data_IF_337984442837
#
_entry.id   IF_337984442837
#
_cell.length_a   1.000
_cell.length_b   1.000
_cell.length_c   1.000
_cell.angle_alpha   90.00
_cell.angle_beta   90.00
_cell.angle_gamma   90.00
#
_symmetry.space_group_name_H-M   'P 1'
#
loop_
_entity.id
_entity.type
_entity.pdbx_description
1 polymer ?
#
# COMPACT_ATOMS: atom_id res chain seq x y z
N UNK A 1 56.69 22.78 0.42
CA UNK A 1 56.15 23.78 1.22
C UNK A 1 55.33 23.19 2.04
N UNK A 2 55.38 22.97 3.02
CA UNK A 2 54.36 21.94 4.31
C UNK A 2 53.13 22.87 4.79
N UNK A 3 52.28 22.00 4.20
CA UNK A 3 50.91 22.47 5.53
C UNK A 3 50.81 22.02 7.01
N UNK A 4 51.48 22.16 7.93
CA UNK A 4 50.67 21.64 9.19
C UNK A 4 49.66 21.69 9.80
N UNK A 5 48.70 20.29 10.00
CA UNK A 5 47.70 20.43 10.72
C UNK A 5 47.66 21.29 12.34
N UNK A 6 47.20 21.63 12.82
CA UNK A 6 46.63 22.25 14.22
C UNK A 6 45.99 20.76 15.05
N UNK A 7 46.56 20.55 15.92
CA UNK A 7 46.15 19.56 17.17
C UNK A 7 45.32 20.52 18.11
N UNK A 8 44.30 20.52 18.14
CA UNK A 8 43.71 20.54 20.02
C UNK A 8 42.70 19.73 20.16
N UNK A 9 42.82 18.65 20.85
CA UNK A 9 42.68 18.76 22.43
C UNK A 9 41.65 19.37 22.62
N UNK A 10 40.50 18.88 23.50
CA UNK A 10 39.62 18.98 24.33
C UNK A 10 39.16 17.56 25.31
N UNK A 11 39.82 17.58 26.67
CA UNK A 11 39.73 16.63 27.25
C UNK A 11 38.62 16.83 28.34
N UNK A 12 37.58 15.82 28.43
CA UNK A 12 37.28 15.48 29.34
C UNK A 12 36.45 15.80 30.93
N UNK A 13 34.78 15.92 30.20
CA UNK A 13 33.79 15.74 31.76
C UNK A 13 33.24 14.36 31.38
N UNK A 14 33.25 13.18 31.81
CA UNK A 14 31.82 12.70 32.50
C UNK A 14 32.13 11.35 32.97
N UNK A 15 32.23 11.40 34.52
CA UNK A 15 32.39 10.48 35.27
C UNK A 15 30.78 10.12 36.05
N UNK A 16 30.80 8.99 36.38
CA UNK A 16 29.60 8.55 37.03
C UNK A 16 27.52 8.31 36.54
N UNK A 17 27.38 7.56 36.03
CA UNK A 17 26.17 7.08 36.97
C UNK A 17 25.84 5.61 36.08
N UNK A 18 26.16 4.44 36.87
CA UNK A 18 26.08 3.18 36.54
C UNK A 18 25.08 2.67 37.64
N UNK A 19 23.65 2.20 37.86
CA UNK A 19 23.32 1.77 38.95
C UNK A 19 21.95 1.34 38.26
N UNK A 20 20.65 0.70 38.77
CA UNK A 20 19.82 -0.12 38.44
C UNK A 20 19.11 -0.47 37.19
N UNK A 21 19.63 -1.99 36.50
CA UNK A 21 18.65 -2.96 37.03
C UNK A 21 16.97 -3.06 36.09
N UNK A 22 16.92 -3.63 35.19
CA UNK A 22 15.40 -4.02 34.92
C UNK A 22 15.68 -5.79 34.59
N UNK A 23 14.77 -6.78 35.78
CA UNK A 23 14.75 -7.65 35.24
C UNK A 23 13.70 -8.00 34.56
N UNK A 24 13.20 -8.88 33.39
CA UNK A 24 12.29 -9.04 32.60
C UNK A 24 11.15 -9.70 34.15
N UNK A 25 10.29 -9.42 33.13
CA UNK A 25 8.91 -10.53 33.36
C UNK A 25 8.38 -11.53 32.30
N UNK A 26 8.57 -12.67 32.78
CA UNK A 26 8.51 -13.74 32.03
C UNK A 26 6.52 -13.94 31.93
N UNK A 27 5.81 -13.88 30.29
CA UNK A 27 4.70 -14.12 30.18
C UNK A 27 4.45 -15.62 30.04
N UNK A 28 3.66 -15.78 31.24
CA UNK A 28 2.98 -17.13 31.58
C UNK A 28 1.70 -17.07 30.94
N UNK A 29 1.53 -18.47 29.93
CA UNK A 29 0.33 -18.64 29.79
C UNK A 29 -0.18 -19.25 30.79
N UNK A 30 -1.61 -18.46 30.77
CA UNK A 30 -2.97 -19.09 31.58
C UNK A 30 -3.79 -19.51 30.71
N UNK A 31 -4.23 -20.75 30.50
CA UNK A 31 -5.18 -21.48 29.93
C UNK A 31 -5.99 -21.33 30.57
N UNK A 32 -7.80 -20.52 30.78
CA UNK A 32 -8.78 -20.83 31.19
C UNK A 32 -9.53 -21.13 30.77
N UNK A 33 -10.36 -22.42 31.05
CA UNK A 33 -11.35 -23.31 30.09
C UNK A 33 -12.88 -22.47 31.18
N UNK A 34 -13.53 -21.91 30.30
CA UNK A 34 -14.36 -21.47 30.74
C UNK A 34 -15.81 -22.56 29.83
N UNK A 35 -15.95 -23.40 30.69
CA UNK A 35 -17.58 -23.57 29.67
C UNK A 35 -18.58 -23.48 30.42
N UNK A 36 -19.03 -22.52 29.52
CA UNK A 36 -20.82 -21.96 29.45
C UNK A 36 -21.63 -23.16 29.24
N UNK A 37 -22.47 -23.70 29.90
CA UNK A 37 -23.35 -24.35 29.81
C UNK A 37 -24.34 -23.09 29.81
N UNK A 38 -25.59 -22.90 28.35
CA UNK A 38 -27.03 -22.46 28.50
C UNK A 38 -28.05 -23.74 27.88
N UNK A 39 -29.05 -23.19 28.96
CA UNK A 39 -29.85 -24.51 29.30
C UNK A 39 -30.76 -24.25 27.87
N UNK A 40 -31.70 -26.14 28.48
CA UNK A 40 -32.88 -25.94 27.85
C UNK A 40 -33.77 -25.18 28.63
N UNK A 41 -34.76 -24.38 27.29
CA UNK A 41 -36.29 -24.10 27.61
C UNK A 41 -37.25 -24.77 26.96
N UNK A 42 -37.46 -26.04 27.29
CA UNK A 42 -38.70 -26.18 26.86
C UNK A 42 -39.99 -25.15 26.52
N UNK A 43 -40.82 -25.11 25.74
CA UNK A 43 -42.02 -24.23 26.15
C UNK A 43 -42.80 -25.16 24.85
N UNK A 44 -43.67 -25.75 24.74
CA UNK A 44 -45.04 -25.99 24.64
C UNK A 44 -45.91 -24.89 24.41
N UNK A 45 -46.40 -24.77 23.09
CA UNK A 45 -47.93 -24.07 22.98
C UNK A 45 -47.96 -24.66 21.61
N UNK A 46 -49.39 -25.11 22.16
CA UNK A 46 -50.56 -25.78 21.13
C UNK A 46 -51.42 -24.84 20.86
N UNK A 47 -51.48 -24.92 19.07
CA UNK A 47 -53.10 -24.50 18.75
C UNK A 47 -52.83 -23.30 18.16
N UNK A 48 -53.28 -22.79 16.58
CA UNK A 48 -54.71 -22.36 16.27
C UNK A 48 -54.44 -22.79 14.75
N UNK A 49 -54.81 -23.55 14.38
CA UNK A 49 -55.18 -23.97 12.72
C UNK A 49 -56.34 -23.27 12.61
N UNK A 50 -56.67 -22.26 12.35
CA UNK A 50 -57.65 -21.52 10.96
C UNK A 50 -57.65 -19.51 10.86
N UNK A 51 -56.83 -19.05 10.57
CA UNK A 51 -56.69 -17.79 10.30
C UNK A 51 -56.10 -17.70 8.66
N UNK A 52 -57.17 -18.06 7.91
CA UNK A 52 -57.10 -17.35 6.42
C UNK A 52 -57.25 -16.03 6.47
N UNK A 53 -56.00 -15.40 6.14
CA UNK A 53 -55.81 -14.09 6.07
C UNK A 53 -55.81 -14.08 4.64
N UNK A 54 -56.63 -13.45 4.08
CA UNK A 54 -57.12 -12.49 2.66
C UNK A 54 -56.24 -12.10 2.37
N UNK A 55 -54.90 -11.80 1.69
CA UNK A 55 -54.00 -10.81 1.57
C UNK A 55 -54.60 -9.90 0.08
N UNK A 56 -54.91 -9.00 0.23
CA UNK A 56 -55.10 -8.25 -1.24
C UNK A 56 -53.77 -8.75 -1.95
N UNK A 57 -54.66 -8.88 -3.36
CA UNK A 57 -53.57 -9.13 -3.98
C UNK A 57 -53.41 -7.43 -4.66
N UNK A 58 -51.77 -6.88 -4.75
CA UNK A 58 -51.82 -5.67 -5.00
C UNK A 58 -51.34 -5.71 -6.39
N UNK A 59 -51.30 -5.24 -7.56
CA UNK A 59 -50.87 -5.05 -8.69
C UNK A 59 -49.88 -5.41 -8.96
N UNK A 60 -49.01 -6.44 -9.34
CA UNK A 60 -47.14 -5.96 -9.44
C UNK A 60 -47.36 -4.82 -10.57
N UNK A 61 -47.07 -4.01 -9.56
CA UNK A 61 -46.01 -2.79 -10.32
C UNK A 61 -45.09 -3.17 -10.82
N UNK A 62 -44.78 -2.78 -12.53
CA UNK A 62 -43.31 -3.13 -12.91
C UNK A 62 -42.46 -2.27 -12.23
N UNK A 63 -41.72 -2.82 -11.39
CA UNK A 63 -40.76 -2.11 -10.50
C UNK A 63 -39.22 -2.05 -11.81
N UNK A 64 -39.23 -1.09 -11.93
CA UNK A 64 -38.29 -0.96 -13.04
C UNK A 64 -37.18 -1.32 -12.60
N UNK A 65 -36.42 -3.13 -13.08
CA UNK A 65 -35.09 -3.22 -12.63
C UNK A 65 -34.08 -2.43 -12.38
N UNK A 66 -34.09 -1.57 -11.09
CA UNK A 66 -33.11 -0.63 -10.44
C UNK A 66 -31.70 -1.59 -10.44
N UNK A 67 -31.16 -2.49 -11.23
CA UNK A 67 -30.19 -2.69 -11.26
C UNK A 67 -28.95 -1.69 -10.41
N UNK A 68 -28.45 -2.08 -9.42
CA UNK A 68 -27.09 -1.07 -9.49
C UNK A 68 -25.97 -0.85 -10.76
N UNK A 69 -25.43 0.38 -11.10
CA UNK A 69 -25.19 0.58 -12.16
C UNK A 69 -24.10 -0.42 -12.32
N UNK A 70 -23.58 -1.56 -13.46
CA UNK A 70 -22.30 -2.50 -13.19
C UNK A 70 -20.88 -1.22 -13.25
N UNK A 71 -20.21 -1.83 -12.41
CA UNK A 71 -19.00 -1.23 -12.10
C UNK A 71 -18.11 -1.05 -13.32
N UNK A 72 -17.58 -0.13 -13.42
CA UNK A 72 -16.20 0.12 -14.56
C UNK A 72 -15.14 -1.06 -13.73
N UNK A 73 -15.14 -1.94 -15.17
CA UNK A 73 -14.20 -2.76 -14.80
C UNK A 73 -12.66 -2.47 -15.35
N UNK A 74 -11.43 -2.38 -14.84
CA UNK A 74 -10.39 -2.33 -15.34
C UNK A 74 -10.09 -2.96 -16.57
N UNK A 75 -9.36 -2.72 -17.53
CA UNK A 75 -9.00 -3.42 -18.94
C UNK A 75 -7.83 -4.26 -18.46
N UNK A 76 -7.86 -5.92 -19.32
CA UNK A 76 -6.41 -6.32 -18.76
C UNK A 76 -5.36 -6.36 -18.30
N UNK A 77 -4.79 -5.09 -18.84
CA UNK A 77 -3.55 -4.00 -19.32
C UNK A 77 -3.43 -3.57 -17.90
N UNK A 78 -4.11 -2.81 -17.39
CA UNK A 78 -4.45 -1.77 -16.14
C UNK A 78 -4.36 -3.10 -15.14
N UNK A 79 -5.17 -3.94 -15.43
CA UNK A 79 -5.40 -5.14 -14.18
C UNK A 79 -3.85 -5.53 -13.81
N UNK A 80 -3.22 -6.32 -14.56
CA UNK A 80 -1.83 -6.72 -15.07
C UNK A 80 -0.83 -5.87 -14.55
N UNK A 81 -0.97 -4.14 -14.62
CA UNK A 81 0.36 -3.20 -13.80
C UNK A 81 -0.26 -3.40 -12.84
N UNK A 82 -1.45 -3.70 -12.33
CA UNK A 82 -1.37 -3.18 -10.43
C UNK A 82 -1.30 -4.59 -10.34
N UNK A 83 -1.73 -5.92 -10.94
CA UNK A 83 -1.20 -7.33 -9.85
C UNK A 83 0.60 -6.98 -10.01
N UNK A 84 1.19 -6.31 -11.08
CA UNK A 84 3.08 -6.46 -10.94
C UNK A 84 2.75 -5.33 -9.86
N UNK A 85 2.56 -4.44 -9.24
CA UNK A 85 2.61 -3.43 -8.48
C UNK A 85 2.51 -3.97 -6.89
N UNK A 86 1.03 -4.85 -6.79
CA UNK A 86 1.04 -6.07 -5.83
C UNK A 86 2.15 -7.23 -5.42
N UNK A 87 2.30 -7.54 -6.52
CA UNK A 87 3.93 -8.40 -6.39
C UNK A 87 5.13 -7.42 -5.75
N UNK A 88 5.17 -6.76 -6.48
CA UNK A 88 6.64 -6.00 -5.56
C UNK A 88 6.43 -5.09 -4.89
N UNK A 89 5.23 -4.97 -4.12
CA UNK A 89 5.27 -4.16 -2.70
C UNK A 89 5.21 -5.74 -1.41
N UNK A 90 4.48 -6.75 -1.89
CA UNK A 90 4.42 -7.97 -1.00
C UNK A 90 6.15 -8.58 -1.13
N UNK A 91 7.11 -8.41 -1.96
CA UNK A 91 8.70 -8.98 -2.12
C UNK A 91 8.92 -7.78 -1.42
N UNK A 92 8.79 -6.13 -1.29
CA UNK A 92 9.25 -5.47 -0.64
C UNK A 92 9.22 -5.23 0.73
N UNK A 93 8.22 -5.89 1.15
CA UNK A 93 7.75 -6.07 2.47
C UNK A 93 7.82 -7.68 2.96
N UNK A 94 8.43 -8.60 2.40
CA UNK A 94 8.29 -9.98 2.66
C UNK A 94 7.13 -10.56 3.07
N UNK A 95 6.03 -10.31 2.37
CA UNK A 95 4.24 -10.74 2.69
C UNK A 95 4.00 -11.33 2.76
N UNK A 96 3.59 -12.87 2.65
CA UNK A 96 3.24 -14.24 2.62
C UNK A 96 1.66 -14.06 2.69
N UNK A 97 1.35 -13.99 0.93
CA UNK A 97 0.24 -13.71 0.49
C UNK A 97 -0.55 -15.17 0.72
N UNK A 98 0.26 -15.89 1.02
CA UNK A 98 0.00 -17.65 0.85
C UNK A 98 -0.75 -17.73 2.25
N UNK A 99 -0.31 -16.97 3.13
CA UNK A 99 -0.31 -17.59 4.99
C UNK A 99 -1.50 -16.36 4.68
N UNK A 100 -1.70 -15.66 4.71
CA UNK A 100 -2.87 -14.35 5.02
C UNK A 100 -3.82 -14.68 4.33
N UNK A 101 -4.26 -15.27 3.48
CA UNK A 101 -5.14 -15.85 2.71
C UNK A 101 -5.69 -17.44 3.16
N UNK A 102 -4.90 -18.01 3.86
CA UNK A 102 -5.40 -19.15 4.37
C UNK A 102 -5.56 -18.64 5.70
N UNK A 103 -5.33 -17.56 6.69
CA UNK A 103 -5.80 -17.14 7.96
C UNK A 103 -7.29 -16.58 7.74
N UNK A 104 -7.64 -16.17 6.85
CA UNK A 104 -8.69 -14.95 6.33
C UNK A 104 -10.05 -16.13 5.85
N UNK A 105 -9.54 -17.43 5.91
CA UNK A 105 -10.50 -18.66 6.09
C UNK A 105 -10.56 -20.04 4.27
N UNK A 106 -9.20 -19.15 3.98
CA UNK A 106 -8.92 -20.41 3.10
C UNK A 106 -8.35 -21.65 3.78
N UNK A 107 -9.25 -22.54 3.83
CA UNK A 107 -8.33 -24.13 4.23
C UNK A 107 -7.57 -24.02 3.36
N UNK A 108 -6.14 -25.36 3.98
CA UNK A 108 -5.53 -25.65 3.47
C UNK A 108 -5.85 -26.85 2.41
N UNK A 109 -6.84 -27.61 2.91
CA UNK A 109 -6.92 -29.14 2.94
C UNK A 109 -7.12 -29.07 1.25
N UNK A 110 -8.43 -28.00 0.18
CA UNK A 110 -8.87 -28.52 -0.79
C UNK A 110 -9.05 -27.91 -2.03
N UNK A 111 -9.57 -26.41 -1.73
CA UNK A 111 -10.12 -25.39 -2.62
C UNK A 111 -9.79 -24.59 -3.62
N UNK A 112 -8.71 -24.10 -2.34
CA UNK A 112 -8.44 -22.70 -3.09
C UNK A 112 -9.65 -21.32 -3.23
N UNK A 113 -10.51 -21.62 -2.52
CA UNK A 113 -11.48 -20.93 -2.90
C UNK A 113 -12.04 -20.30 -1.61
N UNK A 114 -12.26 -18.76 -1.22
CA UNK A 114 -12.63 -18.23 -0.25
C UNK A 114 -13.89 -17.08 -0.74
N UNK A 115 -14.99 -17.12 0.46
CA UNK A 115 -15.75 -15.91 -0.45
C UNK A 115 -15.45 -14.58 -0.42
N UNK A 116 -15.52 -13.27 -1.21
CA UNK A 116 -15.28 -12.21 -1.67
C UNK A 116 -15.36 -11.16 -0.33
N UNK A 117 -16.13 -11.85 0.58
CA UNK A 117 -16.05 -10.57 1.59
C UNK A 117 -14.50 -11.16 2.37
N UNK A 118 -14.20 -12.12 2.43
CA UNK A 118 -12.69 -12.60 2.89
C UNK A 118 -11.81 -12.58 2.07
N UNK A 119 -11.63 -12.47 1.10
CA UNK A 119 -10.78 -11.94 -0.13
C UNK A 119 -10.16 -10.74 -0.13
N UNK A 120 -11.40 -9.53 0.19
CA UNK A 120 -11.37 -8.00 0.32
C UNK A 120 -11.07 -7.96 1.62
N UNK A 121 -10.85 -8.25 2.76
CA UNK A 121 -10.37 -8.34 4.31
C UNK A 121 -9.22 -8.75 4.03
N UNK A 122 -8.77 -10.19 3.29
CA UNK A 122 -6.91 -10.52 3.10
C UNK A 122 -6.42 -9.41 2.26
N UNK A 123 -6.92 -8.74 1.00
CA UNK A 123 -6.24 -7.83 0.50
C UNK A 123 -5.91 -6.48 1.62
N UNK A 124 -7.07 -6.09 1.86
CA UNK A 124 -7.25 -4.91 3.25
C UNK A 124 -6.14 -5.04 4.08
N UNK A 125 -6.28 -6.61 4.41
CA UNK A 125 -4.94 -6.78 5.72
C UNK A 125 -3.49 -6.53 5.26
N UNK A 126 -3.33 -7.67 4.38
CA UNK A 126 -1.96 -6.98 3.00
C UNK A 126 -1.36 -5.71 2.59
N UNK A 127 -2.29 -5.28 2.13
CA UNK A 127 -2.05 -4.27 1.20
C UNK A 127 -2.76 -3.02 2.13
N UNK A 128 -2.53 -3.08 3.33
CA UNK A 128 -3.25 -1.69 4.09
C UNK A 128 -2.71 -0.54 4.17
N UNK A 129 -1.49 -0.46 3.36
CA UNK A 129 -0.51 0.29 3.10
C UNK A 129 -0.85 1.24 1.57
N UNK A 130 -1.21 0.29 0.72
CA UNK A 130 -1.52 0.38 -0.90
C UNK A 130 -3.13 0.99 -0.52
N UNK A 131 -3.74 1.89 -1.24
CA UNK A 131 -4.93 2.13 -1.34
C UNK A 131 -5.27 1.23 -2.42
N UNK A 132 -5.75 0.43 -1.83
CA UNK A 132 -6.72 -0.39 -3.41
C UNK A 132 -7.80 0.29 -3.69
N UNK A 133 -8.06 0.49 -4.98
CA UNK A 133 -9.69 0.98 -5.43
C UNK A 133 -10.46 0.22 -5.27
N UNK A 134 -11.86 0.51 -5.05
CA UNK A 134 -12.77 -0.27 -5.20
C UNK A 134 -12.80 -1.15 -7.07
N UNK A 135 -12.67 -0.09 -7.99
CA UNK A 135 -12.46 -0.80 -9.02
C UNK A 135 -11.21 -2.04 -9.23
N UNK A 136 -10.12 -2.01 -8.71
CA UNK A 136 -8.93 -2.62 -8.51
C UNK A 136 -9.85 -4.24 -7.98
N UNK A 137 -10.18 -4.02 -7.10
CA UNK A 137 -11.15 -5.01 -6.14
C UNK A 137 -11.92 -5.98 -6.38
N UNK A 138 -13.02 -5.29 -7.49
CA UNK A 138 -14.02 -5.66 -8.19
C UNK A 138 -13.71 -6.56 -9.38
N UNK A 139 -12.42 -5.83 -9.85
CA UNK A 139 -11.44 -6.22 -11.69
C UNK A 139 -11.61 -7.42 -10.78
N UNK A 140 -10.22 -7.34 -9.40
CA UNK A 140 -10.08 -9.07 -8.83
C UNK A 140 -10.77 -10.01 -8.90
N UNK A 141 -11.85 -9.49 -7.74
CA UNK A 141 -13.30 -10.96 -7.67
C UNK A 141 -14.09 -11.28 -9.15
N UNK A 142 -14.07 -10.10 -9.73
CA UNK A 142 -14.65 -10.59 -11.06
C UNK A 142 -13.41 -11.74 -11.56
N UNK A 143 -12.06 -11.33 -11.84
CA UNK A 143 -11.24 -12.29 -12.67
C UNK A 143 -10.91 -13.51 -11.89
N UNK A 144 -10.88 -13.31 -10.88
CA UNK A 144 -10.65 -14.79 -10.02
C UNK A 144 -11.86 -15.03 -9.41
N UNK A 145 -12.82 -15.03 -9.37
CA UNK A 145 -14.41 -14.97 -9.13
C UNK A 145 -14.89 -16.44 -9.35
N UNK A 146 -15.23 -17.41 -8.65
CA UNK A 146 -15.61 -18.67 -8.89
C UNK A 146 -17.75 -18.99 -8.32
N UNK A 147 -18.50 -19.88 -8.45
CA UNK A 147 -19.06 -20.67 -7.86
C UNK A 147 -20.59 -19.36 -7.89
N UNK A 148 -21.36 -19.38 -7.10
CA UNK A 148 -22.65 -18.57 -7.83
C UNK A 148 -22.41 -17.22 -7.82
N UNK A 149 -23.55 -16.46 -8.65
CA UNK A 149 -23.85 -15.36 -9.31
C UNK A 149 -23.94 -14.66 -7.72
N UNK A 150 -23.00 -13.51 -7.48
CA UNK A 150 -23.14 -12.90 -6.07
C UNK A 150 -24.94 -11.45 -6.50
N UNK A 151 -25.88 -11.68 -6.14
CA UNK A 151 -27.10 -11.02 -6.22
C UNK A 151 -26.95 -9.47 -6.04
N UNK A 152 -26.35 -9.06 -4.95
CA UNK A 152 -26.24 -8.04 -4.36
C UNK A 152 -25.20 -7.36 -5.05
N UNK A 153 -24.24 -7.86 -5.35
CA UNK A 153 -22.75 -6.69 -5.77
C UNK A 153 -22.19 -7.00 -7.60
N UNK A 154 -22.98 -7.94 -7.79
CA UNK A 154 -23.08 -9.09 -9.35
C UNK A 154 -21.32 -9.79 -9.21
N UNK A 155 -21.08 -10.24 -10.26
CA UNK A 155 -20.03 -11.11 -10.41
C UNK A 155 -20.06 -12.37 -9.35
N UNK A 156 -19.08 -12.87 -8.69
CA UNK A 156 -19.64 -14.58 -7.66
C UNK A 156 -18.94 -13.96 -6.31
N UNK A 157 -20.32 -14.93 -6.05
CA UNK A 157 -20.03 -14.87 -4.19
C UNK A 157 -18.53 -15.79 -3.81
N UNK A 158 -17.52 -16.18 -4.31
CA UNK A 158 -16.29 -17.01 -4.41
C UNK A 158 -15.15 -16.53 -5.00
N UNK A 159 -13.90 -16.42 -4.45
CA UNK A 159 -12.95 -16.34 -5.69
C UNK A 159 -11.69 -17.28 -4.66
N UNK A 160 -11.30 -17.46 -6.31
CA UNK A 160 -10.16 -18.30 -6.56
C UNK A 160 -8.86 -17.86 -5.98
N UNK A 161 -8.43 -18.02 -4.42
CA UNK A 161 -7.39 -17.17 -4.41
C UNK A 161 -5.76 -17.62 -4.10
N UNK A 162 -5.77 -18.69 -4.95
CA UNK A 162 -4.85 -19.52 -4.98
C UNK A 162 -3.89 -19.39 -6.24
N UNK A 163 -5.05 -19.07 -7.14
CA UNK A 163 -4.83 -19.15 -8.56
C UNK A 163 -4.92 -17.39 -8.04
N UNK A 164 -4.92 -16.64 -7.92
CA UNK A 164 -4.84 -15.18 -7.31
C UNK A 164 -2.86 -15.09 -7.21
N UNK A 165 -2.70 -15.88 -6.18
CA UNK A 165 -1.54 -15.49 -5.68
C UNK A 165 -0.50 -15.78 -6.79
N UNK A 166 -1.31 -17.20 -7.39
CA UNK A 166 -0.45 -17.40 -8.07
C UNK A 166 0.25 -16.60 -9.27
N UNK A 167 -1.06 -16.28 -9.89
CA UNK A 167 -1.01 -15.51 -11.04
C UNK A 167 -0.12 -14.26 -10.73
N UNK A 168 -0.16 -13.57 -8.98
CA UNK A 168 0.27 -12.00 -9.26
C UNK A 168 2.36 -12.82 -8.73
N UNK A 169 1.96 -13.64 -8.29
CA UNK A 169 3.68 -14.55 -8.27
C UNK A 169 4.51 -14.34 -9.88
N UNK A 170 3.71 -14.86 -10.87
CA UNK A 170 4.09 -14.71 -12.53
C UNK A 170 3.95 -13.91 -12.93
N UNK A 171 3.27 -12.72 -12.71
CA UNK A 171 3.63 -11.44 -13.64
C UNK A 171 4.91 -10.86 -13.37
N UNK A 172 5.47 -10.97 -14.77
CA UNK A 172 6.32 -10.81 -15.48
C UNK A 172 6.67 -9.06 -14.32
N UNK A 173 8.42 -8.99 -14.01
CA UNK A 173 8.83 -7.69 -13.45
C UNK A 173 7.99 -6.92 -14.06
N UNK A 174 7.81 -5.49 -14.04
CA UNK A 174 7.66 -4.49 -15.02
C UNK A 174 9.15 -3.99 -15.61
N UNK A 175 9.07 -4.48 -17.19
CA UNK A 175 10.82 -4.08 -17.11
C UNK A 175 11.11 -2.90 -16.75
N UNK A 176 12.04 -3.18 -16.23
CA UNK A 176 13.25 -2.68 -15.25
C UNK A 176 13.09 -1.12 -15.93
N UNK A 177 12.45 -0.01 -15.51
CA UNK A 177 12.60 0.99 -16.63
C UNK A 177 13.35 1.14 -16.82
N UNK A 178 13.98 1.74 -18.05
CA UNK A 178 15.68 2.36 -18.27
C UNK A 178 15.82 3.45 -17.47
N UNK A 179 17.01 2.90 -16.70
CA UNK A 179 17.54 4.51 -15.88
C UNK A 179 17.17 5.29 -16.85
N UNK A 180 16.65 6.33 -15.72
CA UNK A 180 16.16 7.76 -16.17
C UNK A 180 17.61 8.27 -16.92
N UNK A 181 17.77 8.43 -18.35
CA UNK A 181 18.78 9.46 -19.08
C UNK A 181 18.40 11.08 -18.37
N UNK A 182 19.47 11.20 -17.53
CA UNK A 182 19.25 12.68 -16.93
C UNK A 182 20.38 13.42 -17.91
N UNK A 183 19.82 14.05 -19.09
CA UNK A 183 20.62 14.95 -20.06
C UNK A 183 22.13 15.84 -19.14
N UNK A 184 21.43 16.50 -18.30
CA UNK A 184 22.56 16.89 -17.42
C UNK A 184 23.23 16.23 -16.14
N UNK A 185 24.34 16.63 -16.43
CA UNK A 185 25.51 15.59 -15.66
C UNK A 185 25.34 16.27 -14.30
N UNK A 186 24.77 17.17 -14.46
CA UNK A 186 24.55 17.71 -12.94
C UNK A 186 23.96 17.09 -11.66
N UNK A 187 22.67 16.72 -12.69
CA UNK A 187 21.24 16.25 -12.36
C UNK A 187 21.93 14.48 -11.97
N UNK A 188 22.55 14.32 -12.63
CA UNK A 188 22.63 12.76 -13.29
C UNK A 188 23.87 12.44 -11.25
N UNK A 189 24.80 13.34 -11.41
CA UNK A 189 25.42 13.25 -10.28
C UNK A 189 24.64 13.37 -8.87
N UNK A 190 24.09 14.24 -9.00
CA UNK A 190 22.94 14.68 -7.52
C UNK A 190 22.42 13.39 -7.54
N UNK A 191 21.18 12.99 -8.27
CA UNK A 191 20.95 11.80 -8.24
C UNK A 191 21.55 10.57 -8.03
N UNK A 192 22.58 10.64 -8.20
CA UNK A 192 23.64 8.98 -7.27
C UNK A 192 24.16 9.71 -6.30
N UNK A 193 24.29 10.83 -5.75
CA UNK A 193 24.42 11.19 -4.32
C UNK A 193 23.49 10.98 -3.68
N UNK A 194 22.15 11.55 -3.95
CA UNK A 194 20.76 11.52 -3.32
C UNK A 194 21.10 9.67 -3.07
N UNK A 195 21.16 8.85 -3.82
CA UNK A 195 20.84 7.15 -3.84
C UNK A 195 21.83 6.73 -2.83
N UNK A 196 23.20 7.00 -2.50
CA UNK A 196 24.23 6.89 -1.93
C UNK A 196 23.90 7.14 -0.51
N UNK A 197 23.38 8.58 -0.23
CA UNK A 197 22.94 9.09 1.06
C UNK A 197 22.01 8.25 1.85
N UNK A 198 21.12 7.74 0.79
CA UNK A 198 19.52 6.76 1.39
C UNK A 198 19.87 5.39 1.73
N UNK A 199 21.14 5.29 0.84
CA UNK A 199 21.59 3.95 1.16
C UNK A 199 22.33 3.94 2.20
N UNK A 200 23.52 4.83 2.69
CA UNK A 200 23.77 5.00 4.17
C UNK A 200 23.18 5.01 5.15
N UNK A 201 21.62 6.01 5.42
CA UNK A 201 21.51 6.35 6.10
C UNK A 201 20.07 5.44 6.04
N UNK A 202 19.92 4.13 5.32
CA UNK A 202 18.73 3.61 5.31
C UNK A 202 17.49 4.16 5.44
N UNK A 203 17.33 5.51 3.94
CA UNK A 203 16.03 6.02 4.29
C UNK A 203 15.10 5.58 3.78
N UNK A 204 14.32 5.59 4.30
CA UNK A 204 12.46 5.42 3.67
C UNK A 204 11.92 6.54 3.52
N UNK A 205 12.37 6.45 1.68
CA UNK A 205 11.91 7.56 1.26
C UNK A 205 10.47 8.40 0.77
N UNK A 206 9.78 6.42 0.93
CA UNK A 206 8.53 6.56 0.51
C UNK A 206 7.69 7.45 1.62
N UNK A 207 8.16 6.83 2.90
CA UNK A 207 7.29 7.09 4.21
C UNK A 207 7.91 8.41 4.61
N UNK A 208 8.91 9.22 4.08
CA UNK A 208 8.82 10.59 4.11
C UNK A 208 8.24 11.94 3.04
N UNK A 209 8.29 11.30 2.15
CA UNK A 209 7.43 11.70 1.11
C UNK A 209 5.64 11.90 1.14
N UNK A 210 4.92 10.31 1.61
CA UNK A 210 3.87 10.62 2.21
C UNK A 210 3.87 10.93 3.51
N UNK A 211 4.68 10.99 4.77
CA UNK A 211 4.62 12.25 5.77
C UNK A 211 4.64 13.71 5.11
N UNK A 212 5.27 14.38 3.98
CA UNK A 212 5.67 15.68 3.80
C UNK A 212 4.19 16.22 3.40
N UNK A 213 2.63 15.08 2.97
CA UNK A 213 1.85 15.55 2.32
C UNK A 213 1.85 14.90 1.12
N UNK A 214 2.75 14.03 0.35
CA UNK A 214 2.46 13.24 -0.84
C UNK A 214 1.24 12.48 -0.76
N UNK A 215 0.18 12.28 -2.02
CA UNK A 215 -0.56 11.76 -2.16
C UNK A 215 -0.51 10.64 -2.24
N UNK A 216 -1.59 9.34 -2.50
CA UNK A 216 -1.24 8.23 -2.64
C UNK A 216 -1.45 7.76 -4.26
N UNK A 217 -1.84 9.00 -4.78
CA UNK A 217 -1.97 8.70 -6.32
C UNK A 217 -0.36 9.07 -6.66
N UNK A 218 0.52 9.65 -5.69
CA UNK A 218 2.04 9.34 -6.33
C UNK A 218 2.87 11.16 -6.71
N UNK A 219 2.11 11.74 -6.61
CA UNK A 219 1.82 12.98 -6.53
C UNK A 219 1.98 14.20 -5.07
N UNK A 220 3.05 15.20 -5.48
CA UNK A 220 2.91 16.02 -3.88
C UNK A 220 3.12 17.25 -4.77
N UNK A 221 2.56 18.53 -3.93
CA UNK A 221 2.50 19.76 -4.31
C UNK A 221 4.08 19.43 -4.16
N UNK A 222 4.81 20.56 -5.18
CA UNK A 222 6.18 21.68 -5.09
C UNK A 222 7.07 22.00 -3.71
N UNK A 223 5.89 22.75 -3.26
CA UNK A 223 6.24 23.40 -2.23
C UNK A 223 6.48 22.30 -0.60
N UNK A 224 5.95 20.70 -0.78
CA UNK A 224 6.05 20.13 0.34
C UNK A 224 7.14 19.00 -0.42
N UNK A 225 7.28 19.09 -1.33
CA UNK A 225 8.95 17.94 -2.18
C UNK A 225 9.88 18.77 -1.53
N UNK A 226 10.15 19.92 -1.89
CA UNK A 226 11.11 20.75 -1.26
C UNK A 226 11.34 20.92 -0.10
N UNK A 227 9.95 21.04 0.84
CA UNK A 227 10.50 20.64 1.98
C UNK A 227 10.68 19.04 2.78
N UNK A 228 10.46 18.21 2.16
CA UNK A 228 10.74 16.57 2.29
C UNK A 228 11.76 16.55 1.69
N UNK A 229 12.54 16.85 0.71
CA UNK A 229 14.17 16.95 0.34
C UNK A 229 14.85 17.74 1.33
N UNK A 230 14.60 18.49 1.72
CA UNK A 230 15.32 19.98 2.25
C UNK A 230 15.70 19.40 4.31
N UNK A 231 14.19 18.74 4.31
CA UNK A 231 13.69 19.18 6.20
C UNK A 231 13.73 17.24 6.55
N UNK A 232 13.30 16.37 5.54
CA UNK A 232 13.17 15.03 6.10
C UNK A 232 14.13 14.15 5.59
N UNK A 233 14.16 13.81 4.48
CA UNK A 233 15.36 13.21 3.85
C UNK A 233 17.13 13.41 3.80
N UNK A 234 17.30 14.42 3.21
CA UNK A 234 18.34 14.73 2.62
C UNK A 234 18.94 16.41 3.56
N UNK A 235 19.00 16.08 4.66
CA UNK A 235 19.35 17.52 5.72
C UNK A 235 20.49 17.39 5.59
N UNK A 236 21.35 17.15 5.01
CA UNK A 236 23.01 17.79 4.88
C UNK A 236 23.17 17.49 3.50
N UNK A 237 22.85 16.98 3.14
CA UNK A 237 22.62 17.76 1.09
C UNK A 237 23.01 19.12 0.99
N UNK A 238 23.69 19.81 0.36
CA UNK A 238 23.77 21.78 0.14
C UNK A 238 22.93 21.83 -1.06
N UNK A 239 20.84 21.60 -1.07
CA UNK A 239 20.73 21.78 -1.83
C UNK A 239 20.87 23.64 -2.26
N UNK A 240 20.62 23.70 -3.80
CA UNK A 240 20.39 25.54 -4.09
C UNK A 240 18.83 25.07 -4.30
N UNK A 241 17.91 26.11 -4.60
CA UNK A 241 16.92 26.02 -5.19
C UNK A 241 17.03 26.03 -6.47
N UNK A 242 18.02 26.51 -7.46
CA UNK A 242 18.03 26.42 -8.80
C UNK A 242 17.79 24.65 -9.26
N UNK A 243 18.46 23.63 -8.21
CA UNK A 243 18.66 22.71 -8.37
C UNK A 243 17.74 21.72 -7.46
N UNK A 244 16.56 22.30 -6.82
CA UNK A 244 15.70 21.43 -6.31
C UNK A 244 14.43 21.76 -7.35
N UNK A 245 14.23 22.83 -7.97
CA UNK A 245 13.41 23.67 -9.49
C UNK A 245 13.98 22.50 -10.50
N UNK A 246 15.26 21.75 -10.98
CA UNK A 246 15.60 21.93 -11.87
C UNK A 246 14.98 19.91 -11.98
N UNK A 247 15.05 19.63 -10.30
CA UNK A 247 14.85 17.81 -10.22
C UNK A 247 13.11 18.25 -10.15
N UNK A 248 12.35 19.23 -9.97
CA UNK A 248 11.10 19.18 -9.97
C UNK A 248 10.91 19.24 -11.29
N UNK A 249 11.14 19.80 -12.10
CA UNK A 249 11.01 20.20 -13.37
C UNK A 249 10.86 18.74 -13.94
N UNK A 250 12.03 17.71 -13.81
CA UNK A 250 12.34 16.53 -14.45
C UNK A 250 11.20 15.69 -13.97
N UNK A 251 10.24 15.86 -12.64
CA UNK A 251 9.45 14.94 -12.14
C UNK A 251 8.34 15.87 -12.31
N UNK A 252 8.04 17.04 -13.35
CA UNK A 252 6.56 17.43 -13.02
C UNK A 252 5.69 16.83 -13.47
N UNK A 253 4.54 16.87 -12.91
CA UNK A 253 2.83 16.56 -13.25
C UNK A 253 2.66 17.50 -14.17
N UNK A 254 3.17 17.27 -15.09
CA UNK A 254 2.34 18.04 -16.69
C UNK A 254 1.18 18.02 -16.68
N UNK A 255 0.10 17.34 -16.22
CA UNK A 255 -1.38 17.28 -16.67
C UNK A 255 -1.92 18.26 -15.30
N UNK A 256 -1.23 18.67 -14.61
CA UNK A 256 -1.45 19.43 -13.05
C UNK A 256 -1.21 20.96 -13.45
N UNK A 257 -1.81 21.88 -12.79
CA UNK A 257 -1.98 23.50 -13.13
C UNK A 257 -0.34 23.55 -13.12
N UNK A 258 -0.15 24.86 -13.68
CA UNK A 258 0.72 25.57 -13.43
C UNK A 258 1.09 26.31 -12.36
N UNK A 259 2.38 26.45 -11.85
CA UNK A 259 3.20 27.45 -10.57
C UNK A 259 2.90 28.87 -10.62
N UNK A 260 1.75 29.25 -10.44
CA UNK A 260 2.59 30.53 -10.05
C UNK A 260 3.63 31.27 -9.54
N UNK A 261 3.69 30.66 -8.26
CA UNK A 261 4.86 31.77 -7.52
C UNK A 261 6.53 31.11 -8.58
N UNK A 262 6.31 29.72 -8.37
CA UNK A 262 7.84 29.26 -8.92
C UNK A 262 7.87 28.49 -9.93
N UNK A 263 7.02 28.68 -10.74
CA UNK A 263 6.63 28.37 -12.48
C UNK A 263 6.87 26.69 -12.39
N UNK A 264 6.49 26.31 -13.47
CA UNK A 264 6.73 25.11 -14.05
C UNK A 264 5.55 24.64 -13.80
N UNK A 265 4.91 23.06 -12.88
CA UNK A 265 3.99 23.05 -12.18
C UNK A 265 3.97 22.67 -10.63
N UNK A 266 2.47 22.68 -10.46
CA UNK A 266 2.21 22.93 -8.49
C UNK A 266 2.98 21.33 -8.25
N UNK A 267 2.65 20.18 -9.17
CA UNK A 267 3.07 18.82 -8.25
C UNK A 267 3.87 18.48 -9.27
N UNK A 268 4.35 17.41 -8.06
CA UNK A 268 5.59 16.61 -8.58
C UNK A 268 5.38 15.35 -8.39
N UNK A 269 6.19 14.20 -9.21
CA UNK A 269 5.50 12.71 -9.01
C UNK A 269 6.45 12.44 -8.49
N UNK A 270 6.56 12.21 -6.80
CA UNK A 270 7.53 11.69 -5.90
C UNK A 270 7.68 10.42 -6.26
N UNK A 271 6.89 9.47 -6.52
CA UNK A 271 6.82 8.31 -6.71
C UNK A 271 8.02 7.85 -7.63
N UNK A 272 7.87 8.49 -8.69
CA UNK A 272 8.87 8.47 -9.81
C UNK A 272 10.21 8.99 -9.61
N UNK A 273 10.20 9.83 -8.71
CA UNK A 273 11.62 10.24 -8.90
C UNK A 273 12.15 9.36 -7.39
N UNK A 274 11.39 8.82 -6.14
CA UNK A 274 11.87 7.86 -5.40
C UNK A 274 11.94 6.16 -5.80
N UNK A 275 11.83 6.27 -7.44
CA UNK A 275 12.20 4.60 -8.22
C UNK A 275 13.10 4.95 -8.68
N UNK A 276 13.37 6.43 -8.87
CA UNK A 276 14.39 6.15 -10.05
C UNK A 276 15.62 7.00 -9.81
N UNK A 277 15.68 7.65 -8.28
CA UNK A 277 16.44 7.25 -7.48
C UNK A 277 17.75 6.20 -6.56
N UNK A 278 16.11 5.38 -6.78
CA UNK A 278 16.74 4.00 -6.33
C UNK A 278 17.45 3.07 -7.35
N UNK A 279 17.51 3.36 -8.87
CA UNK A 279 17.68 2.74 -9.58
C UNK A 279 19.13 4.07 -10.89
N UNK A 280 19.26 4.65 -9.85
CA UNK A 280 20.70 5.34 -10.44
C UNK A 280 21.60 4.83 -9.97
N UNK A 281 22.65 4.24 -11.12
CA UNK A 281 23.70 3.66 -11.00
C UNK A 281 24.72 4.35 -9.51
N UNK A 282 25.40 3.71 -8.57
CA UNK A 282 26.37 4.49 -7.62
C UNK A 282 27.12 5.16 -7.86
N UNK A 283 28.08 6.13 -7.57
CA UNK A 283 29.06 6.62 -8.24
C UNK A 283 30.39 5.78 -7.96
N UNK A 284 30.90 5.49 -9.00
CA UNK A 284 31.91 4.68 -8.70
C UNK A 284 33.30 5.27 -8.00
#
# INVERSE_FOLDING_TARGET
>A
KVWHRPHSVVEEILAVADTHGTMHPRYRASSSVMRGNWGHADSDSTGDPDRAWSVPATPATHAGSNWPPTPVMMNDEELLAEMALLKKYAEENGLNMTHTFKGCGGTFVDTGVISKSKFRMGLTTLFHRLRLTEELVASLCLKFGTGPTDPHEGGFQEVLWRDFVIQVRQVPDAPAAAPPMYTDEKIARTMSELRQIAEDGALNMTYAMQGAGGKSTGVIAKQKFFMAMTSMLFRHYPFTTQLLDDIARIYANTSGPPDPRLGGYQEVLWRQFVIDVRQVPLPN
#
